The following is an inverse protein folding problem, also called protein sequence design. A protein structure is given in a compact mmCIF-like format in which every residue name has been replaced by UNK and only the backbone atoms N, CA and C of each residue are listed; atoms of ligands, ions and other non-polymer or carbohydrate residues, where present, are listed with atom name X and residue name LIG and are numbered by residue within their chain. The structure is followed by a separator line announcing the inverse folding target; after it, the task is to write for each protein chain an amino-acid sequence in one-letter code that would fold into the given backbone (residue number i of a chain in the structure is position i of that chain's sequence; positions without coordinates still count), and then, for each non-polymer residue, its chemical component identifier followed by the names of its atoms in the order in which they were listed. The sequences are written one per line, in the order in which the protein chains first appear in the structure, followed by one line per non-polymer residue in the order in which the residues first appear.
data_IF_552053680978
#
_entry.id   IF_552053680978
#
_cell.length_a   1.000
_cell.length_b   1.000
_cell.length_c   1.000
_cell.angle_alpha   90.00
_cell.angle_beta   90.00
_cell.angle_gamma   90.00
#
_symmetry.space_group_name_H-M   'P 1'
#
loop_
_entity.id
_entity.type
_entity.pdbx_description
1 polymer ?
#
# COMPACT_ATOMS: atom_id res chain seq x y z
N UNK A 1 -41.01 25.13 -15.96
CA UNK A 1 -39.72 25.48 -16.17
C UNK A 1 -39.55 26.14 -16.64
N UNK A 2 -38.69 27.74 -16.65
CA UNK A 2 -37.67 28.48 -17.28
C UNK A 2 -36.11 27.91 -17.89
N UNK A 3 -36.30 28.15 -18.74
CA UNK A 3 -34.92 27.68 -19.32
C UNK A 3 -33.56 28.40 -19.03
N UNK A 4 -32.51 28.06 -19.41
CA UNK A 4 -31.31 28.77 -18.63
C UNK A 4 -29.95 28.96 -20.01
N UNK A 5 -29.55 29.88 -20.01
CA UNK A 5 -28.17 29.92 -20.78
C UNK A 5 -27.44 28.82 -20.80
N UNK A 6 -26.85 28.39 -22.21
CA UNK A 6 -25.90 27.34 -21.85
C UNK A 6 -24.72 28.02 -21.34
N UNK A 7 -24.15 27.49 -20.80
CA UNK A 7 -22.56 27.82 -20.02
C UNK A 7 -21.08 27.79 -20.73
N UNK A 8 -20.86 28.81 -21.43
CA UNK A 8 -19.37 28.59 -21.72
C UNK A 8 -18.38 28.65 -20.66
N UNK A 9 -17.29 27.07 -20.75
CA UNK A 9 -16.55 27.52 -19.98
C UNK A 9 -15.30 28.28 -20.02
N UNK A 10 -14.73 28.86 -19.03
CA UNK A 10 -14.16 30.00 -19.43
C UNK A 10 -12.21 30.18 -20.01
N UNK A 11 -12.16 30.44 -21.19
CA UNK A 11 -11.08 30.12 -21.96
C UNK A 11 -9.55 29.94 -21.07
N UNK A 12 -9.37 28.88 -21.07
CA UNK A 12 -7.98 28.82 -20.82
C UNK A 12 -6.77 28.99 -21.73
N UNK A 13 -5.87 30.12 -21.62
CA UNK A 13 -5.18 30.62 -22.77
C UNK A 13 -4.12 29.33 -23.09
N UNK A 14 -4.31 29.05 -24.49
CA UNK A 14 -3.49 28.35 -25.57
C UNK A 14 -3.45 28.50 -26.79
N UNK A 15 -2.79 28.94 -27.43
CA UNK A 15 -2.70 30.32 -28.89
C UNK A 15 -3.85 29.34 -30.01
N UNK A 16 -4.14 30.14 -30.80
CA UNK A 16 -4.27 30.25 -31.92
C UNK A 16 -4.71 29.12 -32.69
N UNK A 17 -6.38 28.99 -32.72
CA UNK A 17 -7.32 28.11 -33.58
C UNK A 17 -8.64 29.03 -33.19
N UNK A 18 -9.49 29.40 -34.07
CA UNK A 18 -10.62 30.36 -33.93
C UNK A 18 -11.51 29.15 -33.72
N UNK A 19 -12.09 28.81 -32.42
CA UNK A 19 -13.24 27.92 -32.35
C UNK A 19 -14.11 28.17 -32.86
N UNK A 20 -14.88 27.18 -34.00
CA UNK A 20 -16.49 27.73 -34.21
C UNK A 20 -17.18 26.63 -33.13
N UNK A 21 -17.54 27.73 -32.37
CA UNK A 21 -18.73 26.87 -31.65
C UNK A 21 -19.85 26.09 -32.54
N UNK A 22 -20.05 24.67 -31.88
CA UNK A 22 -20.17 23.95 -32.67
C UNK A 22 -21.62 24.24 -32.45
N UNK A 23 -22.54 24.10 -33.91
CA UNK A 23 -23.85 25.22 -33.73
C UNK A 23 -24.49 24.08 -33.36
N UNK A 24 -25.94 23.83 -32.33
CA UNK A 24 -26.58 23.24 -31.48
C UNK A 24 -27.85 23.06 -32.42
N UNK A 25 -28.45 22.37 -32.68
CA UNK A 25 -30.12 22.52 -32.98
C UNK A 25 -30.96 21.88 -31.86
N UNK A 26 -32.26 23.60 -32.22
CA UNK A 26 -33.17 22.72 -31.55
C UNK A 26 -34.23 21.51 -31.24
N UNK A 27 -34.50 20.87 -30.29
CA UNK A 27 -35.33 19.88 -30.04
C UNK A 27 -36.68 19.41 -30.10
N UNK A 28 -36.93 20.60 -30.66
CA UNK A 28 -38.56 21.05 -31.42
C UNK A 28 -38.73 20.45 -32.38
N UNK A 29 -39.71 19.11 -32.46
CA UNK A 29 -40.07 19.09 -33.69
C UNK A 29 -40.56 20.14 -34.83
N UNK A 30 -39.74 19.72 -36.06
CA UNK A 30 -39.69 20.65 -37.05
C UNK A 30 -39.23 22.19 -36.95
N UNK A 31 -38.36 22.34 -35.65
CA UNK A 31 -37.48 23.70 -35.93
C UNK A 31 -36.12 23.39 -35.96
N UNK A 32 -35.55 24.02 -36.96
CA UNK A 32 -34.18 24.04 -37.06
C UNK A 32 -33.32 25.19 -36.55
N UNK A 33 -33.82 26.04 -36.36
CA UNK A 33 -33.94 26.81 -35.41
C UNK A 33 -32.13 26.64 -34.76
N UNK A 34 -31.01 27.60 -34.18
CA UNK A 34 -30.10 27.29 -33.63
C UNK A 34 -30.37 27.43 -31.45
N UNK A 35 -29.70 26.70 -31.08
CA UNK A 35 -30.39 26.88 -29.51
C UNK A 35 -29.25 26.96 -29.00
N UNK A 36 -29.56 27.98 -28.01
CA UNK A 36 -29.17 28.90 -26.90
C UNK A 36 -29.39 28.59 -25.16
N UNK A 37 -30.33 28.02 -25.01
CA UNK A 37 -30.96 27.71 -23.71
C UNK A 37 -30.87 26.01 -23.47
N UNK A 38 -31.19 25.56 -22.49
CA UNK A 38 -31.08 24.40 -21.64
C UNK A 38 -32.14 24.21 -20.73
N UNK A 39 -32.52 22.62 -20.77
CA UNK A 39 -33.29 22.57 -19.26
C UNK A 39 -32.87 22.35 -18.05
N UNK A 40 -33.31 22.77 -17.09
CA UNK A 40 -32.47 23.20 -15.86
C UNK A 40 -32.82 21.51 -15.40
N UNK A 41 -33.46 20.70 -15.53
CA UNK A 41 -33.58 19.15 -15.05
C UNK A 41 -32.91 18.36 -15.76
N UNK A 42 -32.39 18.67 -17.10
CA UNK A 42 -31.22 17.79 -17.70
C UNK A 42 -30.09 18.21 -17.59
N UNK A 43 -29.80 19.52 -17.28
CA UNK A 43 -28.49 19.93 -16.36
C UNK A 43 -28.22 19.17 -15.28
N UNK A 44 -29.31 19.00 -14.27
CA UNK A 44 -29.03 18.42 -13.02
C UNK A 44 -28.68 16.62 -12.89
N UNK A 45 -29.63 15.92 -14.15
CA UNK A 45 -29.51 14.86 -14.25
C UNK A 45 -28.61 14.73 -15.25
N UNK A 46 -27.58 15.53 -15.69
CA UNK A 46 -26.94 15.09 -16.71
C UNK A 46 -27.06 14.65 -18.22
N UNK A 47 -28.27 15.01 -18.41
CA UNK A 47 -29.11 14.34 -19.93
C UNK A 47 -28.02 15.64 -20.87
N UNK A 48 -26.99 14.89 -21.79
CA UNK A 48 -26.49 15.22 -22.86
C UNK A 48 -27.63 15.53 -24.04
N UNK A 49 -27.18 16.78 -24.54
CA UNK A 49 -28.20 17.21 -26.09
C UNK A 49 -29.60 17.74 -26.24
N UNK A 50 -29.69 18.00 -24.84
CA UNK A 50 -30.96 18.72 -24.57
C UNK A 50 -30.36 20.52 -25.06
N UNK A 51 -31.34 20.66 -25.36
CA UNK A 51 -30.94 22.22 -26.82
C UNK A 51 -32.55 23.06 -27.10
N UNK A 52 -32.79 24.29 -26.63
CA UNK A 52 -33.71 24.83 -27.10
C UNK A 52 -33.39 26.52 -27.73
N UNK A 53 -34.03 26.68 -28.86
CA UNK A 53 -34.10 28.46 -29.00
C UNK A 53 -34.65 29.10 -28.53
N UNK A 54 -35.97 29.04 -27.68
CA UNK A 54 -37.00 29.88 -27.43
C UNK A 54 -37.71 28.83 -25.85
N UNK A 55 -38.02 29.60 -25.40
CA UNK A 55 -39.39 28.86 -23.95
C UNK A 55 -40.55 28.55 -24.87
N UNK A 56 -40.80 29.26 -25.87
CA UNK A 56 -42.30 28.57 -26.87
C UNK A 56 -41.73 27.31 -27.29
N UNK A 57 -40.62 27.07 -27.71
CA UNK A 57 -40.48 25.56 -28.26
C UNK A 57 -40.15 24.50 -27.20
N UNK A 58 -39.67 25.24 -25.85
CA UNK A 58 -39.26 24.03 -24.56
C UNK A 58 -40.80 23.60 -24.69
N UNK A 59 -41.70 24.85 -24.45
CA UNK A 59 -43.40 24.09 -24.21
C UNK A 59 -43.81 23.51 -25.47
N UNK A 60 -43.74 24.07 -26.31
CA UNK A 60 -44.01 22.53 -27.39
C UNK A 60 -43.79 21.62 -27.38
N UNK A 61 -42.42 21.09 -26.61
CA UNK A 61 -41.49 19.88 -26.69
C UNK A 61 -42.04 18.98 -25.29
N UNK A 62 -42.78 20.19 -24.29
CA UNK A 62 -42.19 19.81 -23.08
C UNK A 62 -43.32 17.94 -22.79
N UNK A 63 -44.42 17.68 -23.55
CA UNK A 63 -45.18 16.40 -23.38
C UNK A 63 -43.68 15.10 -23.72
N UNK A 64 -43.06 15.45 -24.67
CA UNK A 64 -41.77 14.11 -25.30
C UNK A 64 -40.97 14.70 -24.34
N UNK A 65 -40.18 15.61 -24.31
CA UNK A 65 -38.86 16.14 -23.09
C UNK A 65 -39.06 15.37 -21.81
N UNK A 66 -40.45 15.72 -21.34
CA UNK A 66 -40.70 15.52 -19.73
C UNK A 66 -40.45 13.69 -19.72
N UNK A 67 -40.22 12.74 -20.64
CA UNK A 67 -40.29 11.35 -20.77
C UNK A 67 -38.79 10.77 -20.71
N UNK A 68 -38.42 11.97 -21.46
CA UNK A 68 -36.42 12.28 -20.91
C UNK A 68 -36.00 11.86 -19.36
N UNK A 69 -36.62 12.61 -18.48
CA UNK A 69 -36.55 12.97 -17.20
C UNK A 69 -36.64 11.89 -16.20
N UNK A 70 -37.86 11.52 -16.77
CA UNK A 70 -38.67 10.06 -16.28
C UNK A 70 -37.61 8.58 -16.27
N UNK A 71 -37.17 8.87 -17.61
CA UNK A 71 -36.31 7.31 -18.30
C UNK A 71 -34.95 7.64 -17.33
N UNK A 72 -34.30 9.23 -17.31
CA UNK A 72 -33.24 8.79 -16.57
C UNK A 72 -33.03 9.06 -15.25
N UNK A 73 -34.25 9.04 -14.62
CA UNK A 73 -34.68 8.95 -13.27
C UNK A 73 -34.94 7.57 -12.57
N UNK A 74 -35.42 6.87 -13.93
CA UNK A 74 -35.92 5.09 -14.23
C UNK A 74 -34.47 4.56 -13.93
N UNK A 75 -33.63 4.77 -15.39
CA UNK A 75 -32.11 4.20 -14.90
C UNK A 75 -31.50 4.36 -13.73
N UNK A 76 -31.15 6.12 -13.57
CA UNK A 76 -30.55 6.64 -12.13
C UNK A 76 -31.57 5.19 -11.02
N UNK A 77 -32.79 5.33 -10.94
CA UNK A 77 -33.47 3.95 -10.07
C UNK A 77 -32.99 3.02 -10.07
N UNK A 78 -32.69 2.75 -11.36
CA UNK A 78 -31.88 1.12 -11.81
C UNK A 78 -30.70 0.82 -11.35
N UNK A 79 -29.83 1.78 -11.58
CA UNK A 79 -28.33 1.88 -11.29
C UNK A 79 -28.72 1.73 -9.88
N UNK A 80 -28.84 2.50 -8.97
CA UNK A 80 -28.91 2.41 -7.39
C UNK A 80 -29.48 1.08 -7.12
N UNK A 81 -30.89 0.92 -7.81
CA UNK A 81 -31.35 -0.41 -7.60
C UNK A 81 -30.10 -1.56 -7.40
N UNK A 82 -29.67 -1.42 -8.82
CA UNK A 82 -28.55 -2.41 -9.09
C UNK A 82 -27.60 -2.38 -8.62
N UNK A 83 -26.69 -1.82 -7.90
CA UNK A 83 -25.81 -1.07 -7.03
C UNK A 83 -26.72 -1.44 -5.71
N UNK A 84 -27.76 -1.80 -5.26
CA UNK A 84 -27.89 -2.53 -3.90
C UNK A 84 -28.18 -4.13 -4.05
N UNK A 85 -27.83 -4.69 -4.72
CA UNK A 85 -27.36 -6.15 -4.80
C UNK A 85 -26.21 -6.73 -5.01
N UNK A 86 -25.43 -5.99 -5.30
CA UNK A 86 -23.98 -6.69 -4.55
C UNK A 86 -24.24 -6.13 -2.87
N UNK A 87 -24.62 -6.86 -2.23
CA UNK A 87 -24.71 -6.86 -0.70
C UNK A 87 -23.07 -7.29 -0.50
N UNK A 88 -22.50 -5.98 0.22
CA UNK A 88 -21.22 -5.98 0.52
C UNK A 88 -21.29 -7.50 1.48
N UNK A 89 -21.82 -8.35 1.49
CA UNK A 89 -21.64 -9.39 2.00
C UNK A 89 -19.60 -9.87 2.64
N UNK A 90 -19.17 -9.40 3.71
CA UNK A 90 -18.23 -10.00 3.81
C UNK A 90 -18.26 -11.65 4.39
N UNK A 91 -17.72 -12.22 3.19
CA UNK A 91 -17.62 -13.72 3.45
C UNK A 91 -16.65 -14.25 3.89
N UNK A 92 -16.68 -14.30 5.53
CA UNK A 92 -15.12 -14.84 5.92
C UNK A 92 -15.01 -16.00 5.84
N UNK A 93 -14.15 -16.63 4.94
CA UNK A 93 -13.94 -17.79 3.79
C UNK A 93 -13.46 -18.89 5.51
N UNK A 94 -13.23 -18.78 6.63
CA UNK A 94 -12.79 -19.57 7.50
C UNK A 94 -13.43 -19.35 8.88
N UNK A 95 -14.88 -19.54 8.76
CA UNK A 95 -15.90 -19.69 10.19
C UNK A 95 -15.88 -20.63 11.45
N UNK A 96 -14.42 -21.49 10.76
CA UNK A 96 -14.06 -22.87 11.69
C UNK A 96 -13.07 -21.83 11.92
N UNK A 97 -12.26 -21.47 11.90
CA UNK A 97 -11.55 -20.92 12.17
C UNK A 97 -11.07 -19.81 14.01
N UNK A 98 -10.67 -19.77 15.18
CA UNK A 98 -10.42 -18.90 15.54
C UNK A 98 -9.71 -18.08 15.90
N UNK A 99 -10.06 -16.95 15.43
CA UNK A 99 -9.37 -15.54 15.48
C UNK A 99 -8.55 -15.02 17.25
N UNK A 100 -7.75 -14.90 17.21
CA UNK A 100 -6.82 -14.84 18.04
C UNK A 100 -7.41 -12.79 18.79
N UNK A 101 -8.00 -11.85 17.82
CA UNK A 101 -8.16 -10.62 18.21
C UNK A 101 -9.87 -10.62 17.92
N UNK A 102 -10.07 -8.67 17.42
CA UNK A 102 -11.30 -8.40 16.67
C UNK A 102 -11.36 -8.45 15.09
N UNK A 103 -9.67 -8.54 14.46
CA UNK A 103 -9.76 -8.38 13.56
C UNK A 103 -10.44 -9.92 12.45
N UNK A 104 -11.05 -9.77 11.32
CA UNK A 104 -11.37 -10.04 10.54
C UNK A 104 -10.32 -10.46 9.00
N UNK A 105 -10.57 -10.93 7.89
CA UNK A 105 -10.22 -10.81 6.86
C UNK A 105 -11.73 -10.55 5.59
N UNK A 106 -11.79 -9.78 4.65
CA UNK A 106 -12.86 -9.31 4.23
C UNK A 106 -12.93 -9.24 3.33
N UNK A 107 -13.48 -11.16 2.38
CA UNK A 107 -13.25 -11.04 1.25
C UNK A 107 -14.43 -10.48 0.64
N UNK A 108 -14.63 -11.01 -0.77
CA UNK A 108 -13.35 -11.64 -1.55
C UNK A 108 -12.52 -10.79 -1.84
N UNK A 109 -11.20 -11.47 -2.05
CA UNK A 109 -10.52 -10.18 -2.53
C UNK A 109 -10.75 -9.64 -4.20
N UNK A 110 -10.22 -8.39 -4.65
CA UNK A 110 -10.08 -8.65 -5.76
C UNK A 110 -9.09 -9.42 -6.93
N UNK A 111 -9.08 -9.98 -7.96
CA UNK A 111 -8.29 -10.30 -8.52
C UNK A 111 -6.70 -10.10 -8.65
N UNK A 112 -6.14 -11.06 -8.75
CA UNK A 112 -4.61 -10.36 -8.46
C UNK A 112 -4.46 -9.09 -9.71
N UNK A 113 -3.57 -8.15 -9.72
CA UNK A 113 -3.20 -6.83 -10.54
C UNK A 113 -2.33 -7.37 -11.50
N UNK A 114 -2.75 -7.01 -12.76
CA UNK A 114 -1.88 -7.32 -13.89
C UNK A 114 -0.63 -6.07 -14.07
N UNK A 115 1.13 -6.74 -14.14
CA UNK A 115 1.44 -5.80 -14.33
C UNK A 115 2.23 -5.63 -15.62
N UNK A 116 2.12 -4.53 -15.94
CA UNK A 116 2.76 -4.66 -17.74
C UNK A 116 4.04 -5.00 -17.98
N UNK A 117 4.03 -6.25 -19.30
CA UNK A 117 4.93 -6.92 -19.60
C UNK A 117 6.24 -5.87 -20.07
N UNK A 118 6.46 -5.26 -20.01
CA UNK A 118 7.42 -4.07 -20.47
C UNK A 118 8.43 -3.54 -18.65
N UNK A 119 7.67 -4.37 -17.53
CA UNK A 119 8.51 -4.36 -16.67
C UNK A 119 9.32 -5.66 -16.34
N UNK A 120 10.70 -5.08 -15.79
CA UNK A 120 11.27 -6.70 -15.93
C UNK A 120 10.57 -7.36 -14.24
N UNK A 121 11.10 -8.73 -14.65
CA UNK A 121 10.20 -9.68 -13.19
C UNK A 121 10.99 -10.31 -12.89
N UNK A 122 11.11 -10.50 -11.51
CA UNK A 122 11.98 -11.60 -11.20
C UNK A 122 11.42 -13.10 -11.25
N UNK A 123 12.07 -14.12 -11.13
CA UNK A 123 11.56 -15.52 -11.85
C UNK A 123 10.71 -15.79 -11.43
N UNK A 124 10.00 -15.68 -9.73
CA UNK A 124 8.67 -16.22 -9.40
C UNK A 124 7.89 -15.60 -9.85
N UNK A 125 7.62 -14.16 -10.10
CA UNK A 125 6.65 -13.65 -10.77
C UNK A 125 5.59 -14.56 -11.78
N UNK A 126 6.49 -15.24 -12.82
CA UNK A 126 5.79 -16.12 -13.57
C UNK A 126 5.99 -17.77 -13.21
N UNK A 127 6.26 -18.22 -12.06
CA UNK A 127 6.36 -19.68 -11.71
C UNK A 127 4.98 -20.02 -11.23
N UNK A 128 4.24 -20.86 -11.67
CA UNK A 128 3.15 -21.86 -11.05
C UNK A 128 2.48 -21.28 -9.67
N UNK A 129 3.57 -21.44 -8.74
CA UNK A 129 3.60 -21.68 -7.34
C UNK A 129 4.40 -20.98 -6.63
N UNK A 130 4.97 -19.51 -7.61
CA UNK A 130 5.32 -18.28 -6.98
C UNK A 130 7.15 -18.73 -6.28
N UNK A 131 7.45 -19.77 -6.62
CA UNK A 131 9.00 -19.96 -6.22
C UNK A 131 9.76 -19.75 -7.04
N UNK A 132 10.80 -19.00 -5.93
CA UNK A 132 11.99 -18.16 -6.48
C UNK A 132 13.04 -19.26 -6.70
N UNK A 133 13.64 -19.38 -7.77
CA UNK A 133 14.66 -20.85 -8.36
C UNK A 133 15.83 -20.64 -7.72
N UNK A 134 16.28 -19.03 -7.90
CA UNK A 134 17.39 -18.67 -7.51
C UNK A 134 17.86 -18.32 -6.30
N UNK A 135 16.37 -18.34 -5.06
CA UNK A 135 16.59 -18.35 -3.84
C UNK A 135 16.50 -19.72 -3.11
N UNK A 136 16.01 -20.61 -3.95
CA UNK A 136 16.15 -22.14 -3.72
C UNK A 136 17.61 -22.60 -4.06
N UNK A 137 18.09 -22.15 -4.86
CA UNK A 137 19.77 -23.02 -5.28
C UNK A 137 20.31 -22.32 -4.09
N UNK A 138 19.99 -21.00 -3.21
CA UNK A 138 20.92 -20.86 -1.99
C UNK A 138 20.35 -21.46 -1.11
N UNK A 139 19.58 -22.02 -0.60
CA UNK A 139 18.73 -22.53 0.21
C UNK A 139 19.21 -23.18 0.57
N UNK A 140 19.71 -22.88 2.69
CA UNK A 140 20.88 -23.52 3.64
C UNK A 140 22.45 -23.18 3.50
N UNK A 141 22.56 -22.01 2.37
CA UNK A 141 23.88 -21.32 2.67
C UNK A 141 23.69 -20.26 3.62
N UNK A 142 25.31 -20.03 4.19
CA UNK A 142 25.56 -19.06 5.19
C UNK A 142 26.37 -17.86 4.97
N UNK A 143 26.58 -18.49 3.03
CA UNK A 143 27.41 -16.89 2.82
C UNK A 143 26.50 -16.12 2.18
N UNK A 144 27.19 -15.06 2.95
CA UNK A 144 26.79 -13.59 2.23
C UNK A 144 27.52 -12.82 1.24
N UNK A 145 26.77 -12.25 0.88
CA UNK A 145 27.31 -12.06 -0.69
C UNK A 145 28.01 -10.13 -0.01
N UNK A 146 29.53 -9.80 -0.59
CA UNK A 146 29.94 -8.80 -0.72
C UNK A 146 29.30 -7.79 -2.35
N UNK A 147 28.66 -6.94 -2.12
CA UNK A 147 28.16 -6.61 -3.15
C UNK A 147 29.29 -5.68 -3.95
N UNK A 148 29.54 -5.46 -5.60
CA UNK A 148 30.11 -4.68 -6.09
C UNK A 148 30.12 -3.22 -6.20
N UNK A 149 30.89 -3.15 -6.41
CA UNK A 149 29.93 -1.30 -6.55
C UNK A 149 29.12 -0.62 -7.78
N UNK A 150 28.71 -1.79 -8.80
CA UNK A 150 27.86 -1.99 -9.42
C UNK A 150 26.52 -2.11 -8.79
N UNK A 151 26.03 -3.42 -7.97
CA UNK A 151 25.36 -3.96 -6.92
C UNK A 151 25.04 -3.28 -6.39
N UNK A 152 26.01 -2.03 -5.97
CA UNK A 152 25.33 -1.19 -4.81
C UNK A 152 24.89 -0.20 -5.57
N UNK A 153 25.25 0.06 -6.50
CA UNK A 153 23.92 1.29 -7.08
C UNK A 153 22.91 1.13 -7.48
N UNK A 154 22.52 -0.09 -7.86
CA UNK A 154 21.88 -0.58 -8.04
C UNK A 154 20.38 -1.27 -6.84
N UNK A 155 21.66 -1.30 -5.69
CA UNK A 155 20.41 -1.26 -4.27
C UNK A 155 20.26 -0.10 -4.20
N UNK A 156 21.11 1.64 -4.22
CA UNK A 156 20.84 2.74 -3.93
C UNK A 156 19.20 3.39 -4.48
N UNK A 157 19.28 2.51 -6.09
CA UNK A 157 18.30 3.38 -6.61
C UNK A 157 16.84 2.77 -6.50
N UNK A 158 16.97 1.34 -6.47
CA UNK A 158 15.77 0.30 -5.68
C UNK A 158 15.08 0.88 -4.23
N UNK A 159 16.05 0.97 -3.55
CA UNK A 159 15.63 1.48 -1.83
C UNK A 159 15.13 2.74 -2.15
N UNK A 160 15.32 3.69 -2.77
CA UNK A 160 15.10 5.09 -3.11
C UNK A 160 13.26 4.80 -3.72
N UNK A 161 13.41 4.17 -4.53
CA UNK A 161 11.75 3.81 -4.99
C UNK A 161 10.77 3.29 -4.70
N UNK A 162 11.58 2.30 -3.64
CA UNK A 162 10.86 1.74 -2.44
C UNK A 162 10.43 2.58 -1.57
N UNK A 163 11.26 3.58 -1.13
CA UNK A 163 11.18 4.63 -0.01
C UNK A 163 9.65 5.52 -1.04
N UNK A 164 10.16 6.27 -2.35
CA UNK A 164 8.94 6.94 -2.76
C UNK A 164 7.59 6.33 -2.63
N UNK A 165 7.35 4.81 -3.07
CA UNK A 165 5.98 4.16 -3.01
C UNK A 165 5.69 3.78 -1.49
N UNK A 166 6.41 4.30 -0.29
CA UNK A 166 5.59 3.90 0.80
C UNK A 166 5.18 5.65 1.18
N UNK A 167 5.79 6.28 0.98
CA UNK A 167 5.59 7.48 0.83
C UNK A 167 4.33 7.59 -0.02
N UNK A 168 3.61 7.15 -0.97
CA UNK A 168 2.33 6.72 -1.89
C UNK A 168 1.49 6.55 -0.38
N UNK A 169 2.08 5.33 -0.04
CA UNK A 169 0.89 4.79 0.89
C UNK A 169 0.52 5.54 2.10
N UNK A 170 1.56 6.09 2.29
CA UNK A 170 1.48 7.04 3.98
C UNK A 170 0.52 7.91 3.46
N UNK A 171 0.55 8.90 2.48
CA UNK A 171 -0.74 9.56 2.04
C UNK A 171 -1.96 9.35 2.11
N UNK A 172 -2.40 8.27 2.30
CA UNK A 172 -3.82 7.08 1.86
C UNK A 172 -4.30 6.71 3.52
N UNK A 173 -3.56 6.93 4.56
CA UNK A 173 -3.55 6.26 6.10
C UNK A 173 -4.54 7.22 6.52
N UNK A 174 -5.96 6.82 6.61
CA UNK A 174 -7.05 7.52 7.31
C UNK A 174 -8.15 6.72 7.68
N UNK A 175 -8.81 7.39 8.35
CA UNK A 175 -9.95 6.36 8.78
C UNK A 175 -11.09 6.19 7.31
N UNK A 176 -11.95 4.97 7.00
CA UNK A 176 -12.74 4.54 5.59
C UNK A 176 -11.75 3.96 4.75
N UNK A 177 -10.91 4.18 4.47
CA UNK A 177 -9.73 3.86 3.29
C UNK A 177 -9.81 2.10 3.53
N UNK A 178 -10.14 1.75 2.62
CA UNK A 178 -9.28 -0.37 3.06
C UNK A 178 -8.23 -0.35 2.11
N UNK A 179 -7.38 -1.14 3.22
CA UNK A 179 -5.91 -1.65 2.76
C UNK A 179 -6.39 -2.32 1.15
N UNK A 180 -7.04 -2.64 0.72
CA UNK A 180 -6.57 -3.24 -1.28
C UNK A 180 -6.95 -1.75 -1.76
N UNK A 181 -7.38 -0.43 -1.36
CA UNK A 181 -7.41 0.96 -2.00
C UNK A 181 -5.52 1.03 -1.66
N UNK A 182 -5.35 0.96 -0.53
CA UNK A 182 -3.59 1.08 -0.70
C UNK A 182 -3.00 0.46 -1.70
N UNK A 183 -2.96 -1.08 -1.14
CA UNK A 183 -2.16 -2.07 -1.93
C UNK A 183 -2.89 -1.53 -3.58
N UNK A 184 -3.50 -1.31 -3.95
CA UNK A 184 -4.19 -0.31 -5.40
C UNK A 184 -2.98 0.76 -5.57
N UNK A 185 -3.11 1.83 -5.39
CA UNK A 185 -2.12 2.89 -4.92
C UNK A 185 -0.60 2.09 -5.10
N UNK A 186 -0.26 1.52 -4.11
CA UNK A 186 1.03 0.66 -3.97
C UNK A 186 1.59 0.28 -5.59
N UNK A 187 0.40 -0.27 -5.96
CA UNK A 187 0.58 -1.18 -7.48
C UNK A 187 1.12 -0.28 -8.42
N UNK A 188 0.11 0.68 -8.50
CA UNK A 188 0.28 1.53 -9.23
C UNK A 188 1.60 2.29 -9.42
N UNK A 189 1.82 3.04 -7.99
CA UNK A 189 3.08 3.38 -7.77
C UNK A 189 4.27 3.11 -8.42
N UNK A 190 4.35 1.66 -7.97
CA UNK A 190 5.52 0.47 -8.34
C UNK A 190 5.60 0.33 -9.97
N UNK A 191 4.61 0.10 -10.65
CA UNK A 191 4.28 0.10 -12.07
C UNK A 191 4.66 1.80 -13.11
N UNK A 192 4.20 2.65 -12.31
CA UNK A 192 4.86 4.29 -12.68
C UNK A 192 6.33 4.13 -12.22
N UNK A 193 6.23 3.12 -11.85
CA UNK A 193 8.44 3.85 -11.60
C UNK A 193 9.14 2.21 -12.18
N UNK A 194 8.58 1.74 -13.20
CA UNK A 194 9.13 0.79 -13.67
C UNK A 194 9.44 -0.26 -13.15
N UNK A 195 8.61 -0.28 -11.76
CA UNK A 195 9.71 -1.49 -11.06
C UNK A 195 8.16 -2.54 -10.79
N UNK A 196 8.40 -3.97 -10.46
CA UNK A 196 7.60 -4.94 -10.03
C UNK A 196 7.63 -5.22 -8.28
N UNK A 197 6.30 -5.18 -7.98
CA UNK A 197 6.12 -5.42 -6.66
C UNK A 197 6.52 -6.59 -6.28
N UNK A 198 7.65 -6.54 -5.40
CA UNK A 198 8.09 -8.15 -5.18
C UNK A 198 7.26 -8.91 -4.62
N UNK A 199 6.09 -8.48 -3.34
CA UNK A 199 5.42 -9.37 -2.54
C UNK A 199 4.38 -10.11 -3.65
N UNK A 200 4.34 -9.71 -4.49
CA UNK A 200 3.12 -10.19 -5.99
C UNK A 200 3.56 -11.26 -5.95
N UNK A 201 2.83 -12.78 -6.44
CA UNK A 201 2.61 -13.92 -6.71
C UNK A 201 4.19 -14.64 -6.24
N UNK A 202 5.04 -13.91 -4.75
CA UNK A 202 5.85 -14.37 -4.10
C UNK A 202 5.37 -15.70 -3.42
N UNK A 203 5.74 -17.01 -3.49
CA UNK A 203 5.26 -18.34 -3.04
C UNK A 203 3.50 -18.06 -3.14
N UNK A 204 2.99 -17.34 -4.00
CA UNK A 204 1.63 -16.84 -4.26
C UNK A 204 1.03 -16.33 -3.79
N UNK A 205 1.81 -15.68 -2.68
CA UNK A 205 1.28 -14.11 -2.02
C UNK A 205 0.28 -13.13 -3.13
N UNK A 206 -0.88 -13.24 -2.76
CA UNK A 206 -1.96 -12.56 -3.56
C UNK A 206 -1.93 -11.12 -4.28
N UNK A 207 -0.92 -10.71 -3.38
CA UNK A 207 -1.21 -8.68 -3.59
C UNK A 207 0.14 -8.00 -3.51
N UNK A 208 0.02 -6.74 -4.10
CA UNK A 208 1.31 -6.14 -4.06
C UNK A 208 2.33 -5.62 -2.47
N UNK A 209 2.06 -5.59 -1.95
CA UNK A 209 2.25 -5.09 -0.94
C UNK A 209 1.83 -6.03 0.71
N UNK A 210 2.10 -5.82 1.94
CA UNK A 210 1.50 -6.41 3.24
C UNK A 210 0.80 -5.02 3.62
N UNK A 211 -0.35 -5.51 4.22
CA UNK A 211 -0.50 -4.56 5.29
C UNK A 211 -1.51 -4.86 6.47
N UNK A 212 -0.28 -4.66 7.77
CA UNK A 212 -0.73 -5.39 9.11
C UNK A 212 -1.31 -4.34 10.32
N UNK A 213 -2.63 -4.62 10.14
CA UNK A 213 -3.35 -3.84 11.55
C UNK A 213 -3.47 -4.89 12.68
N UNK A 214 -3.38 -3.95 13.68
CA UNK A 214 -3.32 -3.94 15.13
C UNK A 214 -2.70 -5.10 15.50
N UNK A 215 -3.57 -6.60 15.55
CA UNK A 215 -2.75 -7.99 16.28
C UNK A 215 -1.99 -8.83 14.90
N UNK A 216 -2.20 -8.05 14.02
CA UNK A 216 -1.35 -9.02 12.82
C UNK A 216 0.17 -8.37 13.12
N UNK A 217 1.10 -9.04 13.13
CA UNK A 217 2.74 -8.81 13.59
C UNK A 217 3.27 -8.69 12.05
N UNK A 218 2.51 -9.61 10.62
CA UNK A 218 3.39 -9.15 9.83
C UNK A 218 2.08 -10.21 8.27
N UNK A 219 2.33 -9.59 7.22
CA UNK A 219 2.19 -10.29 5.97
C UNK A 219 0.35 -10.16 5.86
N UNK A 220 -0.63 -9.33 6.50
CA UNK A 220 -1.76 -9.30 6.58
C UNK A 220 -2.36 -8.64 4.88
N UNK A 221 -2.49 -9.72 4.09
CA UNK A 221 -2.97 -9.36 2.68
C UNK A 221 -4.08 -8.09 2.39
N UNK A 222 -4.07 -7.04 1.69
CA UNK A 222 -5.15 -6.42 1.65
C UNK A 222 -6.08 -6.60 1.43
N UNK A 223 -6.98 -6.08 1.94
CA UNK A 223 -8.71 -6.44 1.81
C UNK A 223 -9.51 -5.09 1.96
N UNK A 224 -11.13 -5.95 1.75
CA UNK A 224 -11.85 -4.51 2.12
C UNK A 224 -12.37 -4.42 2.97
N UNK A 225 -11.41 -4.40 4.30
CA UNK A 225 -11.76 -3.43 5.38
C UNK A 225 -11.06 -2.47 5.25
N UNK A 226 -12.05 -1.64 5.27
CA UNK A 226 -12.09 -0.31 6.06
C UNK A 226 -10.90 0.27 7.00
N UNK A 227 -10.14 0.90 7.56
CA UNK A 227 -9.26 1.23 8.38
C UNK A 227 -10.07 2.00 9.40
N UNK A 228 -10.03 1.91 10.30
CA UNK A 228 -11.04 2.35 11.74
C UNK A 228 -10.16 3.44 12.70
N UNK A 229 -10.06 4.27 13.21
CA UNK A 229 -9.94 5.55 14.12
C UNK A 229 -9.33 4.65 15.29
N UNK A 230 -8.50 4.73 15.23
CA UNK A 230 -7.84 4.26 16.64
C UNK A 230 -7.00 2.73 16.50
N UNK A 231 -7.08 2.62 14.77
CA UNK A 231 -5.76 1.44 14.31
C UNK A 231 -4.47 1.78 14.26
N UNK A 232 -3.53 0.79 14.78
CA UNK A 232 -2.04 1.18 14.04
C UNK A 232 -2.43 0.27 12.45
N UNK A 233 -1.49 0.75 11.64
CA UNK A 233 -1.43 -0.11 10.58
C UNK A 233 -0.06 0.20 9.81
N UNK A 234 1.08 -1.24 9.67
CA UNK A 234 2.23 -1.31 8.97
C UNK A 234 1.38 -1.47 7.48
N UNK A 235 2.60 -1.18 6.53
CA UNK A 235 2.39 -1.18 4.93
C UNK A 235 4.00 -1.48 4.61
N UNK A 236 4.44 -2.77 4.37
CA UNK A 236 5.60 -3.20 3.95
C UNK A 236 5.35 -3.26 2.13
N UNK A 237 6.60 -2.54 1.86
CA UNK A 237 6.90 -2.63 0.64
C UNK A 237 8.35 -2.30 -0.35
N UNK A 238 8.17 -3.59 -0.51
CA UNK A 238 9.25 -4.19 -1.59
C UNK A 238 9.23 -3.92 -3.26
N UNK A 239 9.76 -3.36 -3.82
CA UNK A 239 10.49 -3.45 -5.29
C UNK A 239 11.23 -4.24 -5.65
N UNK A 240 11.16 -4.40 -7.22
CA UNK A 240 11.89 -4.82 -7.87
C UNK A 240 12.32 -3.73 -9.08
N UNK A 241 13.79 -3.77 -9.17
CA UNK A 241 14.56 -3.03 -10.41
C UNK A 241 15.52 -3.30 -11.03
N UNK A 242 15.70 -3.24 -11.82
CA UNK A 242 17.02 -3.57 -12.70
C UNK A 242 17.64 -5.19 -11.79
N UNK A 243 16.76 -5.98 -11.88
CA UNK A 243 17.56 -6.90 -10.79
C UNK A 243 17.83 -7.24 -9.43
N UNK A 244 17.44 -6.19 -8.65
CA UNK A 244 17.32 -5.87 -7.43
C UNK A 244 16.25 -5.43 -6.64
N UNK A 245 15.82 -5.87 -5.36
CA UNK A 245 14.73 -5.48 -4.68
C UNK A 245 15.36 -4.83 -3.77
N UNK A 246 14.51 -3.78 -3.26
CA UNK A 246 14.47 -2.94 -2.23
C UNK A 246 13.44 -2.36 -1.37
N UNK A 247 13.69 -3.03 -0.05
CA UNK A 247 12.71 -3.34 1.12
C UNK A 247 13.07 -2.35 2.19
N UNK A 248 11.46 -2.03 2.94
CA UNK A 248 10.72 -1.06 3.72
C UNK A 248 9.73 -0.76 4.70
N UNK A 249 9.68 -1.05 5.43
CA UNK A 249 8.06 -0.71 6.14
C UNK A 249 8.34 0.23 7.18
N UNK A 250 6.39 0.69 7.21
CA UNK A 250 6.66 1.84 8.86
C UNK A 250 5.17 1.29 9.31
N UNK A 251 5.14 1.28 10.69
CA UNK A 251 3.71 1.61 11.29
C UNK A 251 3.58 2.92 11.02
N UNK A 252 2.21 3.06 10.69
CA UNK A 252 1.30 4.52 10.93
C UNK A 252 0.27 4.45 11.38
N UNK A 253 -0.28 5.76 12.30
CA UNK A 253 -1.88 5.72 13.03
C UNK A 253 -2.55 5.99 12.42
N UNK A 254 -3.68 5.43 12.60
CA UNK A 254 -5.24 5.95 11.72
C UNK A 254 -5.77 6.58 12.47
N UNK A 255 -5.92 8.20 12.21
CA UNK A 255 -6.09 9.27 13.44
C UNK A 255 -5.70 9.50 14.50
N UNK A 256 -6.87 9.67 15.32
CA UNK A 256 -5.83 9.27 16.62
C UNK A 256 -6.37 8.41 17.38
N UNK A 257 -5.11 7.87 18.12
CA UNK A 257 -4.73 6.72 18.93
C UNK A 257 -4.10 6.34 20.02
N UNK A 258 -4.73 5.92 20.75
CA UNK A 258 -5.03 5.67 22.65
C UNK A 258 -3.15 5.49 22.79
N UNK A 259 -2.49 5.98 24.18
CA UNK A 259 -1.26 5.88 24.58
C UNK A 259 0.05 4.83 24.47
N UNK A 260 -0.85 3.76 24.56
CA UNK A 260 -0.70 2.36 24.30
C UNK A 260 -0.04 2.22 23.41
N UNK A 261 -0.78 2.52 21.98
CA UNK A 261 -0.64 2.75 20.84
C UNK A 261 0.92 3.71 20.32
N UNK A 262 0.81 4.71 20.56
CA UNK A 262 2.26 5.47 21.06
C UNK A 262 2.79 4.97 21.29
N UNK A 263 2.89 4.45 22.60
CA UNK A 263 4.33 3.88 23.24
C UNK A 263 4.41 2.64 22.71
N UNK A 264 3.95 2.01 21.97
CA UNK A 264 4.24 0.34 20.87
C UNK A 264 5.03 1.17 20.05
N UNK A 265 4.71 2.39 18.64
CA UNK A 265 4.68 1.90 17.84
C UNK A 265 6.75 3.21 17.69
N UNK A 266 6.52 4.15 19.25
CA UNK A 266 7.66 4.44 19.19
C UNK A 266 8.69 3.54 19.69
N UNK A 267 8.25 2.76 21.04
CA UNK A 267 9.68 1.80 20.89
C UNK A 267 9.96 0.50 20.10
N UNK A 268 9.22 0.46 19.23
CA UNK A 268 9.85 -0.30 17.65
C UNK A 268 10.74 0.37 17.61
N UNK A 269 9.73 1.51 16.74
CA UNK A 269 10.91 2.38 15.95
C UNK A 269 12.38 2.89 16.53
N UNK A 270 12.58 2.63 18.12
CA UNK A 270 13.47 2.87 18.85
C UNK A 270 14.34 1.87 18.73
N UNK A 271 13.41 0.86 18.85
CA UNK A 271 14.54 -0.63 18.63
C UNK A 271 14.81 -0.84 17.25
N UNK A 272 14.57 -0.57 16.36
CA UNK A 272 15.18 -0.36 14.97
C UNK A 272 16.43 0.09 15.09
N UNK A 273 15.81 1.64 15.26
CA UNK A 273 17.50 2.95 15.30
C UNK A 273 18.45 2.33 15.80
N UNK A 274 18.47 1.74 17.44
CA UNK A 274 19.41 1.65 18.45
C UNK A 274 19.71 0.54 17.47
N UNK A 275 19.35 -0.76 16.65
CA UNK A 275 19.68 -2.05 16.24
C UNK A 275 20.75 -1.12 14.95
N UNK A 276 20.37 -0.44 14.01
CA UNK A 276 20.86 0.16 13.02
C UNK A 276 22.14 1.13 13.82
N UNK A 277 22.31 2.01 14.96
CA UNK A 277 23.33 2.34 15.30
C UNK A 277 24.55 1.97 15.63
N UNK A 278 23.91 0.17 15.69
CA UNK A 278 24.78 -0.97 16.20
C UNK A 278 26.05 -1.47 15.04
N UNK A 279 25.06 -0.85 13.59
CA UNK A 279 25.60 -1.74 12.03
C UNK A 279 27.13 -1.29 12.12
N UNK A 280 28.19 -2.10 12.02
CA UNK A 280 29.67 -1.63 11.16
C UNK A 280 30.05 -2.97 10.92
N UNK A 281 31.66 -2.79 10.24
CA UNK A 281 32.33 -4.13 10.21
C UNK A 281 33.02 -4.93 11.47
N UNK A 282 32.86 -6.23 11.65
CA UNK A 282 32.86 -6.25 12.52
C UNK A 282 32.16 -7.16 13.68
N UNK A 283 30.66 -6.64 13.80
CA UNK A 283 29.87 -7.15 14.81
C UNK A 283 28.93 -8.01 13.93
N UNK A 284 28.70 -9.10 14.63
CA UNK A 284 27.98 -9.76 14.53
C UNK A 284 26.77 -9.70 14.21
N UNK A 285 25.78 -10.51 13.44
CA UNK A 285 24.51 -10.62 13.31
C UNK A 285 23.60 -10.53 14.71
N UNK A 286 24.17 -11.79 15.01
CA UNK A 286 23.19 -12.15 16.11
C UNK A 286 23.15 -11.01 17.47
N UNK A 287 23.66 -10.22 17.46
CA UNK A 287 23.95 -8.89 18.52
C UNK A 287 22.71 -8.33 18.72
N UNK A 288 22.66 -8.03 17.07
CA UNK A 288 21.08 -7.10 16.88
C UNK A 288 19.86 -7.43 17.64
N UNK A 289 19.49 -8.66 18.44
CA UNK A 289 18.43 -9.29 18.89
C UNK A 289 18.96 -8.84 20.28
N UNK A 290 19.96 -8.71 20.66
CA UNK A 290 20.11 -8.44 22.21
C UNK A 290 19.81 -6.99 22.25
N UNK A 291 20.40 -5.95 21.60
CA UNK A 291 19.78 -4.40 21.66
C UNK A 291 18.05 -4.32 21.34
N UNK A 292 17.76 -5.13 20.15
CA UNK A 292 16.32 -4.78 20.03
C UNK A 292 15.94 -5.05 21.60
N UNK A 293 15.51 -6.76 21.93
CA UNK A 293 15.13 -6.83 22.45
C UNK A 293 15.66 -6.19 24.19
N UNK A 294 16.60 -5.93 24.53
CA UNK A 294 16.85 -5.23 25.86
C UNK A 294 15.68 -3.94 25.83
N UNK A 295 15.78 -3.46 24.83
CA UNK A 295 15.05 -1.90 24.86
C UNK A 295 13.39 -2.14 24.92
N UNK A 296 12.65 -3.11 24.07
CA UNK A 296 11.78 -3.53 23.95
C UNK A 296 10.85 -4.09 25.47
N UNK A 297 11.55 -4.85 25.95
CA UNK A 297 11.79 -5.70 27.28
C UNK A 297 11.76 -4.61 28.73
N UNK A 298 12.58 -3.71 28.19
CA UNK A 298 12.47 -2.43 29.14
C UNK A 298 11.41 -1.75 29.13
N UNK A 299 10.78 -1.38 28.19
CA UNK A 299 9.36 -0.73 27.88
C UNK A 299 8.23 -1.58 28.30
N UNK A 300 8.28 -2.96 28.28
CA UNK A 300 7.63 -3.71 28.93
C UNK A 300 6.79 -4.52 27.76
N UNK A 301 7.45 -4.45 26.59
CA UNK A 301 7.01 -5.36 25.27
C UNK A 301 7.77 -6.92 25.28
N UNK A 302 6.97 -7.20 24.10
CA UNK A 302 8.43 -8.57 23.55
C UNK A 302 8.07 -8.87 22.57
N UNK A 303 9.10 -9.64 21.75
CA UNK A 303 9.49 -9.41 20.21
C UNK A 303 9.59 -11.04 19.82
N UNK A 304 8.45 -10.86 18.54
CA UNK A 304 8.64 -12.01 17.37
C UNK A 304 9.67 -12.69 17.26
N UNK A 305 9.33 -14.23 17.31
CA UNK A 305 10.55 -15.21 17.14
C UNK A 305 10.43 -15.63 15.50
N UNK A 306 9.44 -16.04 15.35
CA UNK A 306 8.95 -16.52 13.76
C UNK A 306 9.89 -16.13 12.51
N UNK A 307 9.61 -14.48 12.64
CA UNK A 307 10.62 -14.03 11.56
C UNK A 307 11.34 -13.24 11.85
N UNK A 308 12.21 -12.68 10.90
CA UNK A 308 13.70 -12.31 11.25
C UNK A 308 14.27 -11.51 9.71
N UNK A 309 14.74 -10.55 10.10
CA UNK A 309 15.18 -9.47 9.22
C UNK A 309 16.43 -10.75 8.35
N UNK A 310 16.79 -10.04 6.71
CA UNK A 310 17.17 -10.96 5.32
C UNK A 310 18.47 -10.10 5.16
N UNK A 311 19.31 -10.68 4.32
CA UNK A 311 20.02 -10.56 3.26
C UNK A 311 19.08 -10.42 2.12
N UNK A 312 19.08 -8.75 1.45
CA UNK A 312 18.42 -8.64 0.22
C UNK A 312 19.28 -7.94 -1.17
N UNK A 313 19.11 -7.97 -2.04
CA UNK A 313 19.86 -7.86 -3.12
C UNK A 313 19.37 -8.59 -4.51
N UNK A 314 19.52 -9.30 -5.42
CA UNK A 314 19.28 -9.63 -6.71
C UNK A 314 18.39 -10.66 -5.81
N UNK A 315 18.66 -11.51 -4.88
CA UNK A 315 17.27 -12.13 -4.32
C UNK A 315 16.56 -11.48 -3.15
N UNK A 316 15.13 -11.76 -3.32
CA UNK A 316 14.07 -11.17 -2.24
C UNK A 316 14.87 -11.37 -0.53
N UNK A 317 14.49 -12.58 -0.63
CA UNK A 317 15.18 -12.99 0.74
C UNK A 317 16.41 -14.14 0.81
N UNK A 318 17.65 -14.24 1.65
CA UNK A 318 18.90 -14.19 1.47
C UNK A 318 19.57 -14.64 2.65
N UNK A 319 20.75 -15.12 2.55
CA UNK A 319 21.73 -15.02 4.24
C UNK A 319 22.10 -13.70 4.11
N UNK A 320 22.00 -12.65 5.19
CA UNK A 320 21.98 -13.76 6.50
C UNK A 320 20.75 -13.62 6.73
N UNK A 321 19.86 -14.70 7.92
CA UNK A 321 18.87 -14.07 8.89
C UNK A 321 19.05 -13.48 9.75
N UNK A 322 18.99 -12.54 10.40
CA UNK A 322 18.74 -11.89 11.42
C UNK A 322 17.83 -11.26 12.38
N UNK A 323 18.30 -12.57 13.48
CA UNK A 323 16.74 -12.38 14.76
C UNK A 323 16.90 -10.94 15.54
N UNK A 324 15.19 -10.82 15.65
CA UNK A 324 15.31 -9.50 16.39
C UNK A 324 15.32 -10.24 17.97
N UNK A 325 15.87 -11.22 18.28
CA UNK A 325 15.32 -11.88 19.63
C UNK A 325 16.69 -11.79 20.93
N UNK A 326 16.72 -11.40 21.67
CA UNK A 326 18.20 -12.07 22.38
C UNK A 326 18.57 -13.60 22.42
N UNK A 327 19.93 -13.65 22.60
CA UNK A 327 20.72 -14.85 22.43
C UNK A 327 20.29 -15.96 20.93
N UNK A 328 20.11 -15.51 20.27
CA UNK A 328 19.96 -15.79 18.87
C UNK A 328 21.13 -16.54 18.47
N UNK A 329 21.06 -17.32 17.57
CA UNK A 329 21.88 -18.60 17.08
C UNK A 329 22.67 -17.76 15.49
N UNK A 330 22.58 -16.65 15.22
CA UNK A 330 22.63 -16.16 13.80
C UNK A 330 24.15 -16.45 13.48
N UNK A 331 24.23 -16.86 12.43
CA UNK A 331 25.67 -16.79 11.59
C UNK A 331 26.00 -15.57 11.59
N UNK A 332 27.64 -15.23 11.31
CA UNK A 332 28.40 -14.09 10.56
C UNK A 332 28.16 -13.48 10.73
N UNK A 333 29.37 -12.50 10.53
CA UNK A 333 30.11 -11.07 11.20
C UNK A 333 29.71 -9.96 9.57
N UNK A 334 29.25 -8.97 10.19
CA UNK A 334 28.74 -7.71 9.52
C UNK A 334 30.12 -7.03 8.72
N UNK A 335 30.34 -7.31 7.16
CA UNK A 335 31.39 -6.68 6.69
C UNK A 335 31.35 -5.41 5.37
N UNK A 336 31.94 -4.50 4.77
CA UNK A 336 31.68 -3.92 4.28
C UNK A 336 31.25 -4.52 2.49
N UNK A 337 30.28 -3.78 1.89
CA UNK A 337 29.75 -3.98 1.10
C UNK A 337 28.08 -5.30 1.12
N UNK A 338 28.32 -5.58 2.86
CA UNK A 338 27.36 -6.71 2.99
C UNK A 338 25.68 -5.78 2.88
N UNK A 339 24.47 -6.42 2.60
CA UNK A 339 23.47 -5.63 2.63
C UNK A 339 22.31 -6.15 3.29
N UNK A 340 21.33 -5.63 4.04
CA UNK A 340 20.55 -7.04 4.67
C UNK A 340 19.72 -6.11 5.21
N UNK A 341 18.27 -6.60 5.93
CA UNK A 341 17.33 -5.83 6.53
C UNK A 341 17.18 -5.63 7.86
N UNK A 342 16.82 -5.02 8.85
CA UNK A 342 16.69 -4.80 10.72
C UNK A 342 15.04 -4.78 10.34
N UNK A 343 14.17 -5.61 10.74
CA UNK A 343 12.77 -5.19 10.47
C UNK A 343 12.08 -5.94 12.05
N UNK A 344 12.19 -5.38 12.90
CA UNK A 344 11.98 -5.73 14.30
C UNK A 344 10.27 -5.55 14.59
N UNK A 345 9.47 -6.91 14.98
CA UNK A 345 8.15 -7.54 15.16
C UNK A 345 8.06 -7.22 16.70
N UNK A 346 7.36 -5.82 17.15
CA UNK A 346 7.29 -5.54 18.86
C UNK A 346 5.90 -5.46 19.02
N UNK A 347 5.63 -6.77 19.90
CA UNK A 347 3.77 -7.08 20.81
C UNK A 347 4.03 -6.52 21.70
N UNK A 348 2.81 -5.79 22.10
CA UNK A 348 2.16 -5.36 23.61
C UNK A 348 1.88 -6.56 24.55
N UNK A 349 2.03 -7.58 24.06
CA UNK A 349 1.78 -8.81 24.62
C UNK A 349 2.68 -9.83 25.29
N UNK A 350 2.14 -11.26 24.48
CA UNK A 350 3.39 -12.33 24.30
C UNK A 350 3.98 -12.18 23.02
N UNK A 351 4.99 -12.68 22.88
CA UNK A 351 5.65 -12.68 21.92
C UNK A 351 5.01 -13.61 20.43
N UNK A 352 4.20 -15.02 20.82
CA UNK A 352 3.95 -16.03 20.28
C UNK A 352 2.74 -15.76 19.16
N UNK A 353 3.00 -16.35 17.94
CA UNK A 353 2.65 -15.66 16.80
C UNK A 353 1.55 -17.30 15.95
N UNK A 354 0.90 -16.88 15.35
CA UNK A 354 0.13 -17.94 14.80
C UNK A 354 -0.31 -17.64 13.56
N UNK A 355 -0.41 -18.23 12.42
CA UNK A 355 -0.81 -17.81 10.67
C UNK A 355 -2.32 -18.57 10.52
N UNK A 356 -2.81 -17.20 10.35
CA UNK A 356 -4.58 -17.34 9.71
C UNK A 356 -3.91 -18.40 8.49
N UNK A 357 -5.75 -19.35 8.26
CA UNK A 357 -5.80 -20.16 7.07
C UNK A 357 -5.76 -19.66 5.96
N UNK A 358 -5.29 -18.21 5.33
CA UNK A 358 -4.81 -17.85 4.37
C UNK A 358 -3.12 -18.23 3.87
N UNK A 359 -2.92 -18.69 4.92
CA UNK A 359 -1.13 -18.94 5.34
C UNK A 359 -0.21 -18.37 4.60
N UNK A 360 -0.71 -16.98 5.51
CA UNK A 360 0.35 -15.49 5.32
C UNK A 360 0.40 -14.62 6.36
N UNK A 361 -1.12 -14.46 7.10
CA UNK A 361 -1.41 -13.49 7.98
C UNK A 361 -1.01 -13.77 9.09
N UNK A 362 0.20 -13.47 9.65
CA UNK A 362 0.41 -13.68 10.81
C UNK A 362 -0.01 -13.29 12.18
N UNK A 363 -0.59 -13.68 12.97
CA UNK A 363 -1.25 -12.90 14.20
C UNK A 363 -0.47 -13.08 15.58
N UNK A 364 -0.74 -12.12 16.47
CA UNK A 364 -0.07 -12.60 18.04
C UNK A 364 -1.61 -13.71 18.60
N UNK A 365 -1.17 -14.24 19.06
CA UNK A 365 -1.56 -15.48 19.95
C UNK A 365 -2.67 -15.24 20.53
N UNK A 366 -2.44 -13.84 21.49
CA UNK A 366 -3.39 -13.30 22.70
C UNK A 366 -4.05 -11.42 22.03
N UNK A 367 -3.88 -11.74 20.98
CA UNK A 367 -4.74 -10.76 20.12
C UNK A 367 -4.68 -9.37 20.40
N UNK A 368 -3.46 -9.03 21.51
CA UNK A 368 -2.71 -8.00 20.98
C UNK A 368 -2.35 -6.80 20.07
N UNK A 369 -1.95 -5.76 20.18
CA UNK A 369 -1.21 -5.30 19.15
C UNK A 369 0.12 -5.70 18.85
N UNK A 370 0.52 -5.66 17.64
CA UNK A 370 1.62 -5.58 17.16
C UNK A 370 2.62 -4.03 16.59
N UNK A 371 3.78 -3.72 16.03
CA UNK A 371 4.08 -2.75 15.29
C UNK A 371 5.75 -3.01 14.49
N UNK A 372 5.79 -2.64 13.88
CA UNK A 372 7.19 -3.08 13.32
C UNK A 372 7.37 -1.92 12.11
N UNK A 373 9.22 -2.11 12.01
CA UNK A 373 9.68 -0.36 11.24
C UNK A 373 10.78 -1.45 10.79
N UNK A 374 11.28 -1.30 9.33
CA UNK A 374 12.49 -1.88 8.71
C UNK A 374 12.97 -0.74 7.77
N UNK A 375 14.27 -1.15 7.56
CA UNK A 375 14.94 -0.62 6.73
C UNK A 375 15.84 -1.54 6.14
N UNK A 376 16.60 -1.52 4.84
CA UNK A 376 17.18 -1.91 4.15
C UNK A 376 18.71 -0.76 4.06
N UNK A 377 20.33 -1.41 4.56
CA UNK A 377 20.96 -1.16 5.19
C UNK A 377 22.21 -1.34 4.51
N UNK A 378 23.44 -1.29 4.23
CA UNK A 378 24.63 -1.35 3.58
C UNK A 378 25.52 -1.01 4.44
N UNK A 379 26.61 -2.03 4.91
CA UNK A 379 27.43 -2.52 5.89
C UNK A 379 28.83 -0.83 4.97
N UNK A 380 29.02 -0.13 5.37
CA UNK A 380 29.92 0.51 5.03
C UNK A 380 31.29 0.24 5.85
N UNK A 381 32.91 1.05 5.02
CA UNK A 381 34.42 0.49 6.43
C UNK A 381 33.92 1.11 7.40
N UNK A 382 33.02 1.82 7.71
CA UNK A 382 32.97 2.50 9.22
C UNK A 382 31.89 2.92 10.14
N UNK A 383 30.82 2.35 9.02
CA UNK A 383 29.27 1.96 9.92
C UNK A 383 28.01 1.30 8.65
N UNK A 384 27.19 2.18 8.68
CA UNK A 384 26.17 1.63 7.54
C UNK A 384 25.49 2.99 6.56
N UNK A 385 25.25 2.78 5.70
CA UNK A 385 24.39 3.39 4.83
C UNK A 385 22.72 3.16 5.20
N UNK A 386 21.66 3.61 5.53
CA UNK A 386 20.54 3.34 5.40
C UNK A 386 19.99 3.51 3.92
N UNK A 387 19.31 2.88 2.80
CA UNK A 387 19.19 2.90 1.89
C UNK A 387 17.90 3.42 1.56
N UNK A 388 17.09 2.71 2.37
CA UNK A 388 15.71 3.45 2.22
C UNK A 388 15.19 4.37 3.41
N UNK A 389 16.07 5.38 3.73
CA UNK A 389 16.04 5.84 4.62
C UNK A 389 14.69 7.58 3.89
N UNK A 390 13.87 8.07 4.59
CA UNK A 390 13.70 9.36 4.19
C UNK A 390 14.34 10.02 3.80
N UNK A 391 14.38 10.90 2.38
CA UNK A 391 15.28 12.12 1.99
C UNK A 391 14.51 13.31 2.90
N UNK A 392 13.50 13.73 2.97
CA UNK A 392 13.06 14.83 3.60
C UNK A 392 12.87 14.54 5.19
N UNK A 393 12.41 15.59 5.38
CA UNK A 393 11.98 15.39 7.63
C UNK A 393 13.67 15.01 8.63
N UNK A 394 14.91 15.27 7.58
CA UNK A 394 15.66 14.40 8.16
C UNK A 394 15.46 12.66 8.52
N UNK A 395 15.11 12.17 7.60
CA UNK A 395 15.20 10.85 7.82
C UNK A 395 13.34 10.59 8.52
N UNK A 396 13.06 11.23 9.52
CA UNK A 396 12.25 10.93 10.38
C UNK A 396 10.99 10.46 10.05
N UNK A 397 10.37 9.11 10.59
CA UNK A 397 9.50 8.41 10.34
C UNK A 397 8.22 8.60 10.37
N UNK A 398 7.17 8.72 9.75
CA UNK A 398 5.69 9.28 9.26
C UNK A 398 4.92 9.77 10.60
N UNK A 399 5.05 8.51 11.63
CA UNK A 399 4.18 8.61 12.68
C UNK A 399 5.04 9.73 13.60
N UNK A 400 6.35 10.49 13.84
CA UNK A 400 6.82 11.04 14.56
C UNK A 400 6.02 12.46 14.05
N UNK A 401 6.04 12.65 12.89
CA UNK A 401 5.14 14.18 12.56
C UNK A 401 3.38 13.82 12.99
N UNK A 402 2.82 12.81 13.44
CA UNK A 402 1.75 12.69 13.66
C UNK A 402 1.63 12.45 14.83
N UNK A 403 2.70 12.92 15.99
CA UNK A 403 2.61 13.02 17.48
C UNK A 403 2.89 14.53 17.20
N UNK A 404 3.00 15.07 16.66
CA UNK A 404 3.52 16.92 17.33
C UNK A 404 2.72 18.12 16.55
N UNK A 405 1.60 17.25 15.33
CA UNK A 405 0.30 18.51 15.36
C UNK A 405 -0.84 17.98 16.52
#
# INVERSE_FOLDING_TARGET
MRLVPVLTPPLGKAAGMATTEARRECETEDCSKDAKLQCPTCIKLGIQGSYFCSQECFKGSWASHKLLHKKAKEEKNQIEANNCVEKDINTDPWPGYRYTGKLRPYYPLTPMRLVPSGIQRPDYADHPRGMSESEQFLKGTSQIKILSPEDIEGMRVVCKLAREVLEIAALMVKPGVTTEEIDHAVHLACTARNCYPSPLNYYNFPKSSCTSVNEVICHGIPDRRSLQEGDILNVDITVYHNGFHGDLNETFFVGEVDEGAKKLVQTTYECLMQAIDSVKPGVRYRELGNVIQKHAQANGFSVVRSYCGHGIHRLFHTAPNVPHYAKNKAVGVMKPGHVFTIEPMICEGGWQDETWPDGWTAVTRDGKRSAQFEHTLLVTETGCEILTRRLEENGRAHFLSQILD
#
